data_IF_977138971699
#
_entry.id   IF_977138971699
#
_cell.length_a   1.000
_cell.length_b   1.000
_cell.length_c   1.000
_cell.angle_alpha   90.00
_cell.angle_beta   90.00
_cell.angle_gamma   90.00
#
_symmetry.space_group_name_H-M   'P 1'
#
loop_
_entity.id
_entity.type
_entity.pdbx_description
1 polymer ?
#
# COMPACT_ATOMS: atom_id res chain seq x y z
N UNK A 1 -8.14 6.55 13.00
CA UNK A 1 -7.75 6.15 11.33
C UNK A 1 -6.33 6.56 11.21
N UNK A 2 -5.26 5.55 11.08
CA UNK A 2 -4.06 6.03 10.56
C UNK A 2 -3.69 5.21 9.26
N UNK A 3 -3.86 5.16 7.96
CA UNK A 3 -3.66 4.44 7.01
C UNK A 3 -2.66 4.98 6.16
N UNK A 4 -1.78 6.52 6.25
CA UNK A 4 -0.62 7.04 5.77
C UNK A 4 0.24 5.95 5.79
N UNK A 5 1.14 5.40 4.04
CA UNK A 5 1.92 4.54 4.19
C UNK A 5 2.25 4.79 2.68
N UNK A 6 3.85 4.22 2.77
CA UNK A 6 4.35 4.15 0.87
C UNK A 6 5.65 3.13 1.31
N UNK A 7 5.47 2.22 0.06
CA UNK A 7 6.39 1.72 -0.61
C UNK A 7 7.14 2.41 -2.17
N UNK A 8 8.44 2.70 -2.07
CA UNK A 8 9.17 2.94 -3.06
C UNK A 8 9.34 2.02 -3.92
N UNK A 9 9.10 1.91 -5.50
CA UNK A 9 9.18 0.90 -6.10
C UNK A 9 10.54 -0.50 -5.48
N UNK A 10 9.19 -1.30 -5.41
CA UNK A 10 10.34 -2.64 -4.55
C UNK A 10 11.11 -3.39 -5.51
N UNK A 11 11.64 -2.86 -6.79
CA UNK A 11 12.69 -3.33 -7.65
C UNK A 11 14.02 -3.53 -7.55
N UNK A 12 14.40 -2.93 -6.50
CA UNK A 12 15.62 -2.86 -5.97
C UNK A 12 16.15 -4.08 -5.12
N UNK A 13 17.34 -4.28 -5.44
CA UNK A 13 17.85 -5.59 -4.03
C UNK A 13 18.11 -5.31 -3.25
N UNK A 14 18.08 -6.09 -2.14
CA UNK A 14 18.37 -5.56 -0.64
C UNK A 14 19.37 -4.77 -0.55
N UNK A 15 20.35 -5.07 -1.14
CA UNK A 15 21.88 -4.58 -1.40
C UNK A 15 21.79 -3.32 -2.47
N UNK A 16 21.12 -2.88 -2.53
CA UNK A 16 20.98 -1.66 -3.51
C UNK A 16 20.24 -0.50 -3.30
N UNK A 17 19.58 -0.80 -1.89
CA UNK A 17 18.83 -0.04 -1.04
C UNK A 17 19.96 0.90 0.37
N UNK A 18 19.19 2.32 -0.11
CA UNK A 18 20.43 3.79 0.27
C UNK A 18 19.49 3.75 1.97
N UNK A 19 20.50 3.92 3.16
CA UNK A 19 20.24 3.77 4.19
C UNK A 19 19.21 5.06 4.22
N UNK A 20 18.80 6.13 3.37
CA UNK A 20 18.15 7.37 3.44
C UNK A 20 16.73 6.47 3.04
N UNK A 21 16.53 5.65 2.66
CA UNK A 21 15.55 4.69 1.82
C UNK A 21 14.72 4.19 2.90
N UNK A 22 15.90 3.24 3.77
CA UNK A 22 14.88 3.14 4.77
C UNK A 22 14.44 3.53 6.15
N UNK A 23 15.30 5.18 5.97
CA UNK A 23 14.69 5.64 6.83
C UNK A 23 13.97 6.67 6.48
N UNK A 24 13.11 7.12 4.97
CA UNK A 24 12.07 7.38 4.85
C UNK A 24 10.92 6.23 4.93
N UNK A 25 11.19 4.99 4.65
CA UNK A 25 10.34 4.14 4.79
C UNK A 25 9.50 4.01 6.14
N UNK A 26 10.67 3.85 7.25
CA UNK A 26 10.26 4.31 8.64
C UNK A 26 9.65 5.24 9.03
N UNK A 27 9.87 6.55 8.62
CA UNK A 27 9.09 7.97 9.11
C UNK A 27 7.85 7.71 8.14
N UNK A 28 7.67 7.46 6.88
CA UNK A 28 6.14 6.94 6.65
C UNK A 28 5.11 6.20 6.93
N UNK A 29 6.07 4.96 7.23
CA UNK A 29 4.72 3.91 7.57
C UNK A 29 5.00 3.50 9.28
N UNK A 30 5.70 3.94 10.07
CA UNK A 30 5.67 3.87 11.26
C UNK A 30 5.62 4.96 12.46
N UNK A 31 6.82 6.23 11.96
CA UNK A 31 6.82 7.35 12.88
C UNK A 31 5.69 8.12 12.56
N UNK A 32 4.78 8.51 11.00
CA UNK A 32 3.57 8.76 10.82
C UNK A 32 2.70 9.10 12.08
N UNK A 33 2.48 7.26 11.79
CA UNK A 33 1.24 6.77 13.03
C UNK A 33 1.94 7.04 14.55
N UNK A 34 2.62 7.14 15.01
CA UNK A 34 3.19 7.39 16.26
C UNK A 34 3.15 8.82 16.52
N UNK A 35 3.50 9.64 15.54
CA UNK A 35 3.16 11.17 15.91
C UNK A 35 1.74 11.48 15.93
N UNK A 36 1.13 11.06 14.82
CA UNK A 36 -0.07 11.12 14.57
C UNK A 36 -1.30 10.34 16.08
N UNK A 37 -0.36 9.13 16.59
CA UNK A 37 -1.27 8.92 17.98
C UNK A 37 -1.43 10.08 18.87
N UNK A 38 0.50 10.11 19.08
CA UNK A 38 0.29 11.00 20.24
C UNK A 38 -0.12 12.32 20.28
N UNK A 39 -0.15 13.35 19.31
CA UNK A 39 -0.99 14.05 18.79
C UNK A 39 -2.92 13.66 19.76
N UNK A 40 -3.49 13.18 18.99
CA UNK A 40 -4.06 12.61 19.42
C UNK A 40 -4.76 12.17 20.76
N UNK A 41 -3.42 11.14 21.58
CA UNK A 41 -3.94 10.62 22.49
C UNK A 41 -4.81 11.39 23.99
N UNK A 42 -4.37 12.65 24.02
CA UNK A 42 -5.40 13.18 25.55
C UNK A 42 -6.48 12.99 24.89
N UNK A 43 -7.05 13.47 23.81
CA UNK A 43 -8.78 13.55 23.05
C UNK A 43 -9.06 12.26 23.05
N UNK A 44 -8.55 11.01 23.22
CA UNK A 44 -8.77 9.59 22.91
C UNK A 44 -8.57 9.32 24.50
N UNK A 45 -8.06 9.42 24.91
CA UNK A 45 -8.33 9.18 26.60
C UNK A 45 -9.59 9.38 27.11
N UNK A 46 -9.80 11.20 26.87
CA UNK A 46 -11.48 11.87 27.88
C UNK A 46 -12.44 11.57 27.04
N UNK A 47 -12.26 10.24 25.78
CA UNK A 47 -13.60 10.38 25.22
C UNK A 47 -13.62 8.91 24.91
N UNK A 48 -12.80 8.10 25.57
CA UNK A 48 -12.56 6.54 25.31
C UNK A 48 -12.49 6.14 24.11
N UNK A 49 -11.89 6.93 23.01
CA UNK A 49 -11.79 6.59 21.71
C UNK A 49 -10.29 5.46 21.43
N UNK A 50 -10.47 5.09 20.12
CA UNK A 50 -9.71 3.71 19.57
C UNK A 50 -8.74 4.13 18.28
N UNK A 51 -8.21 3.73 18.72
CA UNK A 51 -6.80 3.92 16.84
C UNK A 51 -7.07 2.42 16.55
N UNK A 52 -7.24 2.45 15.56
CA UNK A 52 -7.25 2.06 14.21
C UNK A 52 -5.97 1.97 13.36
N UNK A 53 -4.98 1.32 13.19
CA UNK A 53 -3.78 1.41 11.95
C UNK A 53 -3.78 0.39 11.25
N UNK A 54 -3.93 0.59 10.00
CA UNK A 54 -3.67 -0.32 9.05
C UNK A 54 -2.31 -0.61 8.64
N UNK A 55 -2.12 -1.46 8.23
CA UNK A 55 -1.25 -2.04 8.14
C UNK A 55 -1.65 -3.29 7.23
N UNK A 56 -0.04 -3.97 6.04
CA UNK A 56 -0.61 -4.73 4.82
C UNK A 56 0.11 -6.36 5.30
N UNK A 57 -0.44 -7.26 4.78
CA UNK A 57 0.41 -8.60 4.76
C UNK A 57 1.53 -8.88 4.58
N UNK A 58 2.07 -8.10 3.69
CA UNK A 58 3.18 -8.31 3.52
C UNK A 58 4.06 -7.55 4.58
N UNK A 59 3.86 -7.14 5.50
CA UNK A 59 4.41 -7.06 6.61
C UNK A 59 4.88 -8.21 7.43
N UNK A 60 4.12 -9.44 7.40
CA UNK A 60 4.21 -10.43 8.23
C UNK A 60 4.45 -11.95 7.08
N UNK A 61 4.25 -11.87 5.90
CA UNK A 61 4.86 -12.30 5.04
C UNK A 61 5.12 -11.51 3.98
N UNK A 62 6.56 -11.59 3.67
CA UNK A 62 7.50 -10.96 2.83
C UNK A 62 7.34 -11.38 1.56
N UNK A 63 6.40 -10.94 0.45
CA UNK A 63 6.22 -11.60 -1.05
C UNK A 63 7.62 -11.35 -1.65
N UNK A 64 8.29 -12.20 -1.89
CA UNK A 64 9.54 -12.18 -2.79
C UNK A 64 9.26 -11.16 -3.72
N UNK A 65 10.29 -10.14 -4.68
CA UNK A 65 9.88 -9.70 -5.63
C UNK A 65 9.08 -10.91 -6.79
N UNK A 66 8.33 -10.57 -7.41
CA UNK A 66 7.50 -11.16 -8.46
C UNK A 66 8.38 -11.57 -9.03
N UNK A 67 9.07 -13.09 -8.73
CA UNK A 67 10.15 -13.81 -9.96
C UNK A 67 9.41 -13.72 -11.18
N UNK A 68 9.90 -12.35 -11.83
CA UNK A 68 10.09 -13.17 -13.52
C UNK A 68 10.66 -14.77 -13.54
N UNK A 69 9.71 -15.65 -13.47
CA UNK A 69 10.08 -17.17 -13.74
C UNK A 69 9.79 -16.41 -15.61
N UNK A 70 10.71 -17.02 -16.11
CA UNK A 70 10.73 -16.21 -17.62
C UNK A 70 10.13 -17.47 -18.05
N UNK A 71 8.97 -17.27 -18.37
CA UNK A 71 7.72 -18.31 -19.14
C UNK A 71 8.20 -17.01 -20.57
N UNK A 72 8.71 -17.01 -21.52
CA UNK A 72 8.38 -16.12 -22.41
C UNK A 72 6.59 -16.22 -22.70
N UNK A 73 5.83 -15.17 -22.45
CA UNK A 73 4.53 -15.25 -22.29
C UNK A 73 4.14 -15.55 -24.04
N UNK A 74 3.55 -16.42 -24.05
CA UNK A 74 3.25 -17.02 -25.40
C UNK A 74 2.45 -16.10 -25.48
N UNK A 75 2.17 -15.13 -26.55
CA UNK A 75 0.97 -14.38 -26.72
C UNK A 75 -0.15 -14.98 -27.50
N UNK A 76 -1.16 -15.47 -26.11
CA UNK A 76 -2.76 -15.71 -26.69
C UNK A 76 -3.31 -14.95 -27.39
N UNK A 77 -3.66 -15.39 -28.15
CA UNK A 77 -4.70 -14.26 -29.31
C UNK A 77 -5.52 -13.73 -28.10
N UNK A 78 -5.70 -12.25 -28.57
CA UNK A 78 -7.09 -11.72 -27.51
C UNK A 78 -8.31 -12.27 -27.29
N UNK A 79 -8.56 -12.62 -26.32
CA UNK A 79 -9.88 -13.03 -25.60
C UNK A 79 -10.73 -11.52 -25.48
N UNK A 80 -11.56 -11.40 -26.09
CA UNK A 80 -12.46 -9.81 -26.28
C UNK A 80 -13.02 -10.00 -24.92
N UNK A 81 -12.85 -9.25 -24.01
CA UNK A 81 -13.92 -8.94 -22.72
C UNK A 81 -15.03 -9.06 -22.63
N UNK A 82 -16.30 -9.91 -22.33
CA UNK A 82 -17.53 -9.92 -21.97
C UNK A 82 -18.42 -8.78 -21.08
N UNK A 83 -18.18 -7.74 -20.58
CA UNK A 83 -18.23 -6.42 -20.29
C UNK A 83 -18.81 -5.85 -20.67
N UNK A 84 -19.40 -4.94 -20.90
CA UNK A 84 -20.12 -3.80 -21.62
C UNK A 84 -19.64 -2.78 -21.21
N UNK A 85 -19.04 -1.73 -22.04
CA UNK A 85 -18.65 -0.61 -21.88
C UNK A 85 -19.45 -0.05 -21.65
N UNK A 86 -20.85 0.72 -20.58
CA UNK A 86 -21.36 1.55 -20.05
C UNK A 86 -21.03 3.01 -21.22
N UNK A 87 -21.78 3.28 -21.85
CA UNK A 87 -21.63 4.76 -22.45
C UNK A 87 -22.50 5.50 -22.53
N UNK A 88 -22.77 6.66 -22.15
CA UNK A 88 -23.62 7.75 -21.80
C UNK A 88 -24.06 8.11 -20.55
N UNK A 89 -24.28 9.99 -20.64
CA UNK A 89 -24.65 10.55 -19.44
C UNK A 89 -26.06 11.08 -19.26
N UNK A 90 -26.71 9.18 -18.52
CA UNK A 90 -28.30 9.60 -17.86
C UNK A 90 -28.73 9.28 -16.90
N UNK A 91 -27.43 8.48 -16.16
CA UNK A 91 -27.77 7.68 -14.68
C UNK A 91 -27.30 8.70 -13.55
N UNK A 92 -28.62 9.61 -13.98
CA UNK A 92 -28.65 10.65 -12.13
C UNK A 92 -30.09 11.26 -12.59
N UNK A 93 -31.34 10.75 -12.59
CA UNK A 93 -32.69 11.37 -12.32
C UNK A 93 -33.52 10.50 -11.47
#
# INVERSE_FOLDING_TARGET
>A
MNNVGGLDDATYSFLDIEDTEWTRAFDINLFSTVRATRAALPSLIERRGTIVNISSTVARIPRPPWLPTARPRRRSPRSASPWPRNSGPEAYA
#
